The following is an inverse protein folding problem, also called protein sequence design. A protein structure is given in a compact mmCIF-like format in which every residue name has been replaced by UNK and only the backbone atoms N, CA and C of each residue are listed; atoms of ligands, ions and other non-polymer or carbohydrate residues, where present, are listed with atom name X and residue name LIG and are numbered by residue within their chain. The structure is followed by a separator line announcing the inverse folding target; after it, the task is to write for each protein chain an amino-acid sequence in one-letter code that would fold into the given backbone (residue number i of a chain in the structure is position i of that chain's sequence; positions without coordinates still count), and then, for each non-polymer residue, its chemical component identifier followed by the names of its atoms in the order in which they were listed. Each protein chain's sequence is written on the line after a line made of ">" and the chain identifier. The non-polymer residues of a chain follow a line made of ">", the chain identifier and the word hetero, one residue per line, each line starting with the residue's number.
data_IF_597926865343
#
_entry.id   IF_597926865343
#
_cell.length_a   1.000
_cell.length_b   1.000
_cell.length_c   1.000
_cell.angle_alpha   90.00
_cell.angle_beta   90.00
_cell.angle_gamma   90.00
#
_symmetry.space_group_name_H-M   'P 1'
#
loop_
_entity.id
_entity.type
_entity.pdbx_description
1 polymer ?
#
# COMPACT_ATOMS: atom_id res chain seq x y z
N UNK A 1 -6.89 -10.52 12.22
CA UNK A 1 -5.92 -10.48 11.03
C UNK A 1 -5.34 -12.02 10.52
N UNK A 2 -4.29 -12.27 9.38
CA UNK A 2 -4.72 -13.69 8.95
C UNK A 2 -3.11 -13.44 8.97
N UNK A 3 -1.91 -14.36 9.68
CA UNK A 3 -1.00 -14.88 9.99
C UNK A 3 0.02 -15.90 9.03
N UNK A 4 0.81 -15.94 8.20
CA UNK A 4 0.92 -16.75 7.55
C UNK A 4 3.00 -17.09 7.76
N UNK A 5 3.02 -17.88 8.11
CA UNK A 5 5.07 -18.44 8.57
C UNK A 5 5.46 -18.16 7.17
N UNK A 6 6.67 -17.70 7.11
CA UNK A 6 7.63 -17.45 6.15
C UNK A 6 8.89 -18.70 6.36
N UNK A 7 8.34 -19.14 7.32
CA UNK A 7 9.96 -20.46 7.57
C UNK A 7 10.37 -20.17 8.35
N UNK A 8 10.79 -18.74 8.84
CA UNK A 8 11.75 -18.01 9.62
C UNK A 8 11.24 -18.28 10.85
N UNK A 9 11.95 -18.48 12.09
CA UNK A 9 11.15 -17.80 13.49
C UNK A 9 10.92 -16.43 13.25
N UNK A 10 9.83 -16.54 14.29
CA UNK A 10 9.20 -14.97 14.33
C UNK A 10 8.90 -14.06 13.26
N UNK A 11 9.26 -14.67 12.07
CA UNK A 11 8.67 -14.33 11.00
C UNK A 11 7.06 -14.08 10.32
N UNK A 12 6.28 -13.60 10.27
CA UNK A 12 5.41 -13.50 9.16
C UNK A 12 5.19 -12.85 8.30
N UNK A 13 4.01 -13.02 7.34
CA UNK A 13 3.43 -12.14 5.94
C UNK A 13 1.94 -11.76 6.75
N UNK A 14 1.86 -10.56 7.20
CA UNK A 14 0.73 -10.21 7.55
C UNK A 14 -0.55 -9.70 6.53
N UNK A 15 -2.08 -10.16 6.36
CA UNK A 15 -2.79 -10.21 5.66
C UNK A 15 -3.56 -9.25 6.70
N UNK A 16 -3.67 -8.04 6.35
CA UNK A 16 -4.84 -6.70 6.92
C UNK A 16 -5.59 -6.70 5.92
N UNK A 17 -6.81 -6.61 7.16
CA UNK A 17 -8.43 -6.38 6.39
C UNK A 17 -8.54 -4.82 6.49
N UNK A 18 -9.64 -4.17 5.96
CA UNK A 18 -9.70 -2.67 5.98
C UNK A 18 -9.87 -1.90 7.62
N UNK A 19 -10.36 -2.87 8.18
CA UNK A 19 -10.83 -2.65 9.66
C UNK A 19 -9.48 -2.85 11.00
N UNK A 20 -8.52 -3.58 10.01
CA UNK A 20 -7.36 -3.40 11.00
C UNK A 20 -6.40 -2.34 10.21
N UNK A 21 -6.49 -1.99 9.38
CA UNK A 21 -5.62 -0.43 8.58
C UNK A 21 -6.23 0.09 9.27
N UNK A 22 -7.55 0.31 9.37
CA UNK A 22 -7.95 1.52 9.85
C UNK A 22 -7.67 1.51 11.39
N UNK A 23 -7.83 0.61 12.26
CA UNK A 23 -7.38 0.29 13.47
C UNK A 23 -5.70 1.17 13.83
N UNK A 24 -5.18 0.79 12.96
CA UNK A 24 -3.42 1.30 12.47
C UNK A 24 -3.39 2.64 12.65
N UNK A 25 -4.33 3.42 11.28
CA UNK A 25 -4.30 4.62 11.49
C UNK A 25 -5.01 5.29 12.75
N UNK A 26 -5.70 5.04 13.20
CA UNK A 26 -6.35 5.50 14.80
C UNK A 26 -5.03 5.23 15.65
N UNK A 27 -4.29 4.53 15.68
CA UNK A 27 -3.24 4.48 16.75
C UNK A 27 -1.87 5.03 16.22
N UNK A 28 -1.93 5.95 14.89
CA UNK A 28 -0.67 6.40 14.63
C UNK A 28 0.26 7.67 14.77
N UNK A 29 -0.79 8.17 16.02
CA UNK A 29 -0.25 9.14 16.54
C UNK A 29 0.06 10.29 16.21
N UNK A 30 0.19 10.94 14.85
CA UNK A 30 0.21 11.70 13.74
C UNK A 30 -0.22 11.95 12.84
N UNK A 31 -0.37 12.83 12.06
CA UNK A 31 -0.82 13.04 10.62
C UNK A 31 0.07 12.46 9.86
N UNK A 32 1.49 12.76 9.99
CA UNK A 32 2.36 12.39 9.17
C UNK A 32 2.60 10.87 9.77
N UNK A 33 2.37 9.92 10.52
CA UNK A 33 2.33 8.76 10.64
C UNK A 33 1.21 7.91 10.03
N UNK A 34 0.19 8.70 9.97
CA UNK A 34 -1.25 8.23 9.26
C UNK A 34 -0.83 8.29 7.49
N UNK A 35 -0.11 9.32 7.09
CA UNK A 35 0.01 9.52 5.39
C UNK A 35 1.10 8.28 5.27
N UNK A 36 2.09 8.03 6.33
CA UNK A 36 3.32 6.62 5.87
C UNK A 36 2.31 5.33 6.00
N UNK A 37 0.87 5.35 6.46
CA UNK A 37 0.05 3.80 6.73
C UNK A 37 -0.64 4.13 5.16
N UNK A 38 -1.44 4.88 5.19
CA UNK A 38 -2.44 5.35 3.95
C UNK A 38 -1.22 5.54 2.66
N UNK A 39 -0.09 5.67 2.71
CA UNK A 39 0.76 5.93 1.67
C UNK A 39 0.77 4.22 1.23
N UNK A 40 1.75 3.48 2.07
CA UNK A 40 1.35 2.30 1.97
C UNK A 40 0.59 1.13 1.99
N UNK A 41 -0.47 1.49 2.55
CA UNK A 41 -1.80 0.21 2.51
C UNK A 41 -2.64 0.99 1.17
N UNK A 42 -2.95 2.32 0.90
CA UNK A 42 -4.06 2.32 -0.26
C UNK A 42 -3.19 2.73 -1.54
N UNK A 43 -2.10 3.34 -1.16
CA UNK A 43 -1.16 3.47 -2.94
C UNK A 43 -0.04 2.36 -3.23
N UNK A 44 -0.21 1.94 -2.02
CA UNK A 44 0.75 0.83 -2.38
C UNK A 44 2.59 0.98 -2.52
N UNK A 45 2.53 1.92 -2.07
CA UNK A 45 4.25 2.71 -2.03
C UNK A 45 4.78 1.72 -1.00
N UNK A 46 6.10 1.59 -1.39
CA UNK A 46 7.61 0.81 -0.63
C UNK A 46 7.81 1.92 0.36
N UNK A 47 8.81 1.47 1.40
CA UNK A 47 8.61 2.06 2.75
C UNK A 47 9.89 2.88 2.08
N UNK A 48 10.94 3.07 0.82
CA UNK A 48 11.83 4.03 0.70
C UNK A 48 11.26 5.09 -0.71
N UNK A 49 10.15 4.21 -1.38
CA UNK A 49 9.40 5.69 -2.06
C UNK A 49 8.18 6.49 -1.35
N UNK A 50 8.60 6.45 0.05
CA UNK A 50 7.18 7.68 0.52
C UNK A 50 8.01 8.42 0.87
N UNK A 51 9.58 8.57 1.18
CA UNK A 51 10.38 9.84 1.27
C UNK A 51 10.59 10.97 -0.08
N UNK A 52 10.45 10.15 -0.97
CA UNK A 52 10.41 10.88 -2.10
C UNK A 52 9.44 11.24 -2.49
N UNK A 53 7.84 11.21 -2.57
CA UNK A 53 6.66 12.08 -2.97
C UNK A 53 6.41 13.05 -2.20
N UNK A 54 6.55 14.02 -3.29
CA UNK A 54 5.99 15.71 -2.92
C UNK A 54 4.62 16.16 -3.39
N UNK A 55 4.64 17.42 -2.54
CA UNK A 55 3.24 18.03 -3.45
C UNK A 55 3.08 18.17 -4.82
N UNK A 56 4.41 18.73 -5.53
CA UNK A 56 4.30 18.81 -7.37
C UNK A 56 4.14 16.86 -7.38
N UNK A 57 4.19 16.05 -7.35
CA UNK A 57 3.99 14.53 -7.69
C UNK A 57 2.65 14.19 -7.72
N UNK A 58 1.66 14.85 -7.02
CA UNK A 58 0.40 15.13 -7.31
C UNK A 58 -0.34 15.40 -8.38
N UNK A 59 -0.76 14.71 -9.19
CA UNK A 59 -1.74 15.29 -10.53
C UNK A 59 -2.90 14.71 -10.90
N UNK A 60 -3.86 15.24 -10.95
CA UNK A 60 -5.13 15.25 -11.55
C UNK A 60 -5.29 14.08 -13.05
N UNK A 61 -5.92 13.33 -13.26
CA UNK A 61 -6.22 12.71 -14.09
C UNK A 61 -6.53 13.91 -15.27
N UNK A 62 -6.53 13.95 -16.69
CA UNK A 62 -6.84 14.83 -17.57
C UNK A 62 -8.40 14.52 -17.82
N UNK A 63 -8.72 13.98 -17.73
CA UNK A 63 -10.29 13.97 -17.44
C UNK A 63 -11.00 14.24 -16.28
N UNK A 64 -10.00 14.55 -15.36
CA UNK A 64 -10.51 14.97 -14.28
C UNK A 64 -11.36 14.08 -12.94
N UNK A 65 -11.49 13.08 -13.16
CA UNK A 65 -12.16 11.77 -12.69
C UNK A 65 -11.33 11.06 -11.75
N UNK A 66 -9.66 11.50 -11.35
CA UNK A 66 -9.22 10.68 -10.44
C UNK A 66 -7.86 11.23 -10.08
N UNK A 67 -7.02 10.79 -9.45
CA UNK A 67 -5.73 11.29 -8.85
C UNK A 67 -4.35 10.60 -9.20
N UNK A 68 -3.28 10.87 -9.53
CA UNK A 68 -2.36 10.11 -9.76
C UNK A 68 -0.89 10.28 -9.02
N UNK A 69 -0.33 9.62 -8.14
CA UNK A 69 0.93 9.92 -7.59
C UNK A 69 1.90 9.63 -8.08
N UNK A 70 2.84 10.57 -8.74
CA UNK A 70 4.28 10.38 -9.45
C UNK A 70 5.35 9.89 -8.48
N UNK A 71 5.44 8.56 -8.59
CA UNK A 71 7.06 8.18 -7.70
C UNK A 71 7.97 8.33 -8.91
N UNK A 72 9.17 9.17 -8.29
CA UNK A 72 10.21 9.06 -9.09
C UNK A 72 10.97 7.98 -9.28
N UNK A 73 11.41 7.43 -8.01
CA UNK A 73 12.49 6.11 -8.55
C UNK A 73 11.23 4.80 -7.61
N UNK A 74 10.85 3.83 -8.98
CA UNK A 74 10.80 2.50 -8.69
C UNK A 74 11.98 2.06 -7.50
N UNK A 75 11.93 0.36 -7.68
CA UNK A 75 13.00 -0.52 -6.89
C UNK A 75 13.66 -0.75 -8.86
N UNK A 76 14.82 -0.55 -8.23
CA UNK A 76 16.39 -0.85 -9.13
C UNK A 76 16.30 -2.48 -9.43
N UNK A 77 16.17 -2.88 -10.40
CA UNK A 77 16.19 -5.02 -10.25
C UNK A 77 17.52 -4.32 -11.36
N UNK A 78 17.64 -3.74 -12.16
CA UNK A 78 18.37 -4.04 -13.38
C UNK A 78 19.96 -3.29 -13.25
N UNK A 79 20.29 -2.57 -12.04
CA UNK A 79 21.52 -1.52 -11.92
C UNK A 79 21.39 -0.21 -12.47
N UNK A 80 20.58 -0.02 -13.37
CA UNK A 80 20.42 1.28 -14.30
C UNK A 80 19.29 2.26 -13.80
N UNK A 81 18.88 2.09 -12.25
CA UNK A 81 17.82 3.11 -11.64
C UNK A 81 16.63 2.78 -11.52
N UNK A 82 15.69 3.15 -10.71
CA UNK A 82 14.65 2.20 -10.27
C UNK A 82 13.44 2.80 -11.50
N UNK A 83 13.07 2.34 -11.99
CA UNK A 83 11.35 3.07 -13.14
C UNK A 83 10.51 3.90 -12.66
N UNK A 84 10.41 5.15 -13.16
CA UNK A 84 9.57 6.03 -12.32
C UNK A 84 8.01 5.24 -12.89
N UNK A 85 7.19 6.12 -12.02
CA UNK A 85 6.06 5.48 -12.12
C UNK A 85 4.75 6.32 -11.62
N UNK A 86 3.01 6.33 -12.12
CA UNK A 86 1.99 6.68 -11.60
C UNK A 86 1.22 5.96 -10.88
N UNK A 87 1.42 5.50 -9.43
CA UNK A 87 0.62 5.30 -8.45
C UNK A 87 -0.89 5.92 -8.76
N UNK A 88 -2.15 5.01 -8.65
CA UNK A 88 -3.11 5.43 -8.24
C UNK A 88 -3.19 5.79 -7.04
N UNK A 89 -3.91 7.65 -6.91
CA UNK A 89 -3.99 8.34 -5.34
C UNK A 89 -5.65 8.18 -5.40
N UNK A 90 -6.17 7.44 -4.21
CA UNK A 90 -7.87 7.66 -3.76
C UNK A 90 -7.36 9.33 -3.71
N UNK A 91 -8.72 9.77 -4.00
CA UNK A 91 -9.46 10.87 -3.21
C UNK A 91 -9.47 11.50 -1.95
N UNK A 92 -9.75 10.33 -1.05
CA UNK A 92 -9.42 10.23 0.40
C UNK A 92 -8.20 10.80 1.05
N UNK A 93 -7.09 9.80 0.15
CA UNK A 93 -5.74 9.82 0.73
C UNK A 93 -5.12 11.23 -0.02
N UNK A 94 -5.37 12.01 -1.49
CA UNK A 94 -5.44 13.22 -1.84
C UNK A 94 -5.75 14.60 -1.28
N UNK A 95 -6.89 14.39 0.04
CA UNK A 95 -7.13 15.31 0.11
C UNK A 95 -6.22 15.41 1.89
N UNK A 96 -6.48 14.06 2.34
CA UNK A 96 -5.30 14.15 3.45
C UNK A 96 -4.04 15.14 3.18
N UNK A 97 -3.37 14.57 2.39
CA UNK A 97 -1.87 15.01 1.62
C UNK A 97 -1.93 16.56 1.53
N UNK A 98 -3.17 16.98 1.19
CA UNK A 98 -2.82 18.48 0.22
C UNK A 98 -3.72 19.07 1.96
N UNK A 99 -4.11 18.52 2.85
CA UNK A 99 -4.86 19.25 4.55
C UNK A 99 -3.04 19.15 5.14
N UNK A 100 -2.62 18.41 5.13
CA UNK A 100 -1.05 18.01 5.59
C UNK A 100 -0.25 19.57 5.06
N UNK A 101 -0.45 19.28 3.51
CA UNK A 101 0.75 20.65 2.84
C UNK A 101 -0.09 21.83 3.53
N UNK A 102 -0.71 22.06 3.86
CA UNK A 102 -1.73 23.23 3.84
C UNK A 102 -1.17 23.30 5.51
N UNK A 103 -1.65 22.52 6.45
CA UNK A 103 -0.93 22.89 7.60
C UNK A 103 0.67 22.99 8.28
N UNK A 104 1.02 22.37 7.30
CA UNK A 104 2.81 22.12 7.11
C UNK A 104 3.63 23.32 6.63
N UNK A 105 2.86 24.07 5.50
CA UNK A 105 3.67 25.30 4.73
C UNK A 105 4.73 24.51 3.98
N UNK A 106 3.68 23.33 3.18
CA UNK A 106 4.81 22.59 2.59
C UNK A 106 4.80 23.25 1.06
N UNK A 107 6.01 23.56 0.58
CA UNK A 107 6.51 23.95 -0.39
C UNK A 107 6.29 22.81 -1.39
N UNK A 108 5.90 23.11 -2.86
CA UNK A 108 5.71 21.99 -4.30
C UNK A 108 6.77 20.59 -4.13
N UNK A 109 8.10 20.62 -3.55
CA UNK A 109 9.43 20.44 -3.65
C UNK A 109 10.14 19.50 -2.65
N UNK A 110 8.97 20.25 -1.61
CA UNK A 110 9.55 19.35 0.02
C UNK A 110 8.48 18.29 -0.14
N UNK A 111 9.25 17.04 0.77
CA UNK A 111 9.35 15.48 1.22
C UNK A 111 7.48 15.70 2.12
N UNK A 112 6.75 14.73 1.80
CA UNK A 112 5.41 15.14 2.61
C UNK A 112 5.81 14.20 3.54
N UNK A 113 6.71 13.37 3.68
CA UNK A 113 7.35 12.71 4.58
C UNK A 113 9.27 12.71 5.01
N UNK A 114 9.81 13.66 5.64
CA UNK A 114 10.86 14.01 5.77
C UNK A 114 12.00 12.69 6.57
N UNK A 115 12.04 11.45 6.29
CA UNK A 115 11.91 10.43 6.88
C UNK A 115 13.65 9.81 5.86
N UNK A 116 14.18 8.73 6.42
CA UNK A 116 14.94 7.99 5.74
C UNK A 116 13.62 6.66 5.51
N UNK A 117 14.29 5.46 4.53
CA UNK A 117 13.72 4.23 4.79
C UNK A 117 13.19 3.80 5.82
N UNK A 118 14.77 3.69 6.81
CA UNK A 118 14.63 2.80 7.57
C UNK A 118 13.31 3.80 9.00
N UNK A 119 13.56 4.61 8.87
CA UNK A 119 12.49 6.06 9.37
C UNK A 119 10.74 5.37 9.28
N UNK A 120 10.73 5.75 8.03
CA UNK A 120 9.33 4.83 7.93
C UNK A 120 9.31 3.64 8.83
N UNK A 121 10.15 2.30 8.03
CA UNK A 121 9.92 1.19 8.89
C UNK A 121 9.76 1.38 10.55
N UNK A 122 10.60 1.96 11.03
CA UNK A 122 10.32 2.42 12.53
C UNK A 122 9.03 3.03 12.69
N UNK A 123 8.39 3.77 12.18
CA UNK A 123 7.43 4.42 11.82
C UNK A 123 6.34 3.46 12.28
N UNK A 124 5.80 2.73 11.01
CA UNK A 124 5.37 1.68 10.98
C UNK A 124 5.46 0.65 11.94
N UNK A 125 6.52 0.11 12.50
CA UNK A 125 6.77 -1.32 13.51
C UNK A 125 5.88 -0.50 14.68
N UNK A 126 6.26 1.12 15.14
CA UNK A 126 5.95 1.95 16.27
C UNK A 126 4.92 1.93 16.35
N UNK A 127 3.75 2.07 15.64
CA UNK A 127 2.43 2.39 14.93
C UNK A 127 1.90 0.90 15.50
N UNK A 128 2.51 -0.38 15.13
CA UNK A 128 2.21 -1.66 14.75
C UNK A 128 2.34 -1.90 16.59
N UNK A 129 3.05 -1.52 17.34
CA UNK A 129 3.53 -1.91 18.43
C UNK A 129 2.44 -1.57 19.56
N UNK A 130 1.85 0.04 19.62
CA UNK A 130 1.19 0.75 20.20
C UNK A 130 -0.37 0.17 19.61
N UNK A 131 -0.87 -0.11 18.65
CA UNK A 131 -1.68 -0.94 18.31
C UNK A 131 -1.88 -2.10 19.41
N UNK A 132 -0.99 -2.99 19.03
CA UNK A 132 -0.88 -3.99 19.81
C UNK A 132 -1.22 -4.06 21.78
N UNK A 133 -0.68 -2.60 21.79
CA UNK A 133 -0.85 -2.72 23.38
C UNK A 133 -2.19 -2.10 23.69
N UNK A 134 -2.72 -1.40 22.86
CA UNK A 134 -3.93 -0.81 23.14
C UNK A 134 -5.14 -1.54 23.11
N UNK A 135 -5.05 -2.20 22.07
CA UNK A 135 -6.00 -3.46 21.50
C UNK A 135 -6.10 -4.58 22.04
N UNK A 136 -4.87 -5.24 22.76
CA UNK A 136 -4.50 -6.33 23.45
C UNK A 136 -4.22 -7.53 22.60
N UNK A 137 -4.27 -7.07 21.56
CA UNK A 137 -4.01 -8.16 20.01
C UNK A 137 -2.44 -8.04 19.60
N UNK A 138 -1.99 -8.71 19.53
CA UNK A 138 -0.40 -8.98 20.16
C UNK A 138 0.35 -9.78 17.87
N UNK A 139 -1.09 -9.66 17.52
CA UNK A 139 -1.07 -10.04 15.78
C UNK A 139 -0.19 -8.87 15.12
N UNK A 140 -0.73 -7.21 15.71
CA UNK A 140 -0.28 -6.58 15.12
C UNK A 140 0.80 -6.18 15.50
N UNK A 141 2.28 -6.33 16.28
CA UNK A 141 3.53 -6.31 16.55
C UNK A 141 4.17 -7.24 15.62
N UNK A 142 3.80 -7.86 14.46
CA UNK A 142 4.10 -8.47 13.15
C UNK A 142 3.79 -7.73 12.26
N UNK A 143 3.20 -6.38 12.09
CA UNK A 143 2.69 -5.49 10.81
C UNK A 143 4.21 -4.64 10.64
N UNK A 144 4.67 -5.10 9.15
CA UNK A 144 5.72 -3.89 8.84
C UNK A 144 5.03 -3.44 7.68
N UNK A 145 5.98 -2.49 7.20
CA UNK A 145 5.70 -1.80 5.97
C UNK A 145 5.56 -2.53 4.64
N UNK A 146 6.20 -3.44 4.83
CA UNK A 146 6.21 -4.71 3.73
C UNK A 146 4.31 -5.26 3.66
N UNK A 147 3.57 -5.04 4.90
CA UNK A 147 2.08 -5.69 4.58
C UNK A 147 1.68 -4.90 4.18
N UNK A 148 1.41 -3.64 4.24
CA UNK A 148 0.48 -2.52 4.19
C UNK A 148 0.60 -2.46 2.43
N UNK A 149 1.83 -2.63 1.80
CA UNK A 149 1.99 -2.80 0.13
C UNK A 149 0.98 -4.22 0.15
N UNK A 150 1.07 -5.49 0.50
CA UNK A 150 0.55 -6.44 0.25
C UNK A 150 -0.81 -6.14 0.74
N UNK A 151 -1.56 -5.54 1.27
CA UNK A 151 -2.61 -5.50 1.50
C UNK A 151 -3.62 -4.79 0.39
N UNK A 152 -2.60 -3.66 -0.23
CA UNK A 152 -2.89 -2.80 -1.55
C UNK A 152 -3.12 -3.89 -2.17
N UNK A 153 -2.44 -4.48 -2.68
CA UNK A 153 -2.23 -5.71 -3.47
C UNK A 153 -3.14 -6.67 -3.46
N UNK A 154 -3.38 -7.10 -2.30
CA UNK A 154 -4.47 -8.14 -1.76
C UNK A 154 -5.83 -7.68 -2.43
N UNK A 155 -6.51 -5.90 -1.74
CA UNK A 155 -7.40 -5.63 -1.89
C UNK A 155 -7.64 -5.22 -3.29
N UNK A 156 -6.74 -4.76 -4.33
CA UNK A 156 -6.88 -4.87 -5.80
C UNK A 156 -7.08 -6.23 -6.59
N UNK A 157 -6.40 -7.25 -5.93
CA UNK A 157 -6.91 -8.41 -7.05
C UNK A 157 -7.33 -9.55 -6.59
N UNK A 158 -7.85 -9.60 -5.00
CA UNK A 158 -8.77 -10.38 -4.60
C UNK A 158 -9.96 -9.90 -4.80
N UNK A 159 -9.91 -8.98 -3.51
CA UNK A 159 -11.23 -7.99 -3.31
C UNK A 159 -12.17 -7.26 -4.26
N UNK A 160 -11.16 -6.68 -5.30
CA UNK A 160 -11.76 -5.76 -5.90
C UNK A 160 -11.93 -6.77 -7.82
N UNK A 161 -11.39 -7.99 -7.54
CA UNK A 161 -10.93 -8.69 -9.14
C UNK A 161 -10.31 -7.85 -9.90
N UNK A 162 -9.79 -6.81 -10.05
CA UNK A 162 -8.85 -5.88 -10.62
C UNK A 162 -7.80 -6.60 -11.69
N UNK A 163 -7.99 -6.10 -13.03
CA UNK A 163 -7.34 -7.01 -13.43
C UNK A 163 -5.18 -6.76 -13.56
N UNK A 164 -4.74 -7.81 -13.11
CA UNK A 164 -3.37 -8.06 -12.71
C UNK A 164 -2.48 -7.53 -13.54
N UNK A 165 -2.79 -6.74 -14.69
CA UNK A 165 -1.64 -5.95 -15.32
C UNK A 165 -2.25 -4.55 -14.80
N UNK A 166 -2.81 -4.19 -14.69
CA UNK A 166 -3.39 -2.74 -14.04
C UNK A 166 -2.44 -2.80 -12.76
N UNK A 167 -2.89 -3.41 -11.56
CA UNK A 167 -2.10 -3.18 -10.30
C UNK A 167 -0.51 -3.58 -11.03
N UNK A 168 -0.15 -4.02 -11.46
CA UNK A 168 1.36 -4.24 -11.94
C UNK A 168 1.39 -2.80 -12.57
N UNK A 169 0.80 -2.27 -13.39
CA UNK A 169 1.28 -1.15 -13.71
C UNK A 169 1.20 0.12 -12.40
N UNK A 170 0.37 0.04 -11.92
CA UNK A 170 0.26 1.47 -10.78
C UNK A 170 0.88 0.75 -9.74
N UNK A 171 0.92 -0.23 -9.06
CA UNK A 171 2.08 -0.40 -8.05
C UNK A 171 3.65 -0.82 -8.59
N UNK A 172 4.03 -0.85 -9.60
CA UNK A 172 5.14 -0.88 -10.01
C UNK A 172 5.70 -2.58 -9.85
N UNK A 173 5.06 -3.60 -10.43
CA UNK A 173 5.47 -4.99 -10.25
C UNK A 173 5.71 -4.79 -11.50
N UNK A 174 6.86 -5.82 -11.93
CA UNK A 174 7.86 -5.86 -13.30
C UNK A 174 7.66 -6.86 -13.80
N UNK A 175 7.12 -7.75 -13.03
CA UNK A 175 7.01 -9.45 -13.86
C UNK A 175 5.49 -10.17 -12.82
N UNK A 176 4.56 -11.02 -13.56
CA UNK A 176 3.79 -11.69 -13.14
C UNK A 176 4.09 -13.00 -11.82
N UNK A 177 5.76 -13.09 -11.63
CA UNK A 177 5.92 -14.22 -10.37
C UNK A 177 6.11 -12.87 -9.41
N UNK A 178 6.68 -11.54 -9.52
CA UNK A 178 6.28 -10.66 -8.53
C UNK A 178 5.31 -10.42 -7.88
N UNK A 179 4.54 -10.42 -8.19
CA UNK A 179 2.54 -10.25 -8.02
C UNK A 179 2.05 -11.47 -7.63
N UNK A 180 2.67 -12.75 -7.57
CA UNK A 180 2.07 -13.88 -7.83
C UNK A 180 1.99 -14.59 -6.35
N UNK A 181 2.91 -14.08 -5.08
CA UNK A 181 2.26 -13.87 -3.82
C UNK A 181 1.44 -13.45 -3.09
N UNK A 182 0.49 -12.59 -4.09
CA UNK A 182 -0.47 -11.85 -3.41
C UNK A 182 -2.07 -12.42 -4.46
N UNK A 183 -1.90 -12.86 -4.73
CA UNK A 183 -2.82 -13.98 -5.39
C UNK A 183 -3.12 -15.25 -4.67
N UNK A 184 -4.39 -15.32 -3.71
CA UNK A 184 -4.59 -16.12 -3.08
C UNK A 184 -5.00 -17.52 -3.60
N UNK A 185 -4.58 -18.88 -3.94
CA UNK A 185 -5.70 -19.76 -4.80
C UNK A 185 -7.54 -19.56 -4.17
N UNK A 186 -7.75 -19.37 -5.12
CA UNK A 186 -9.43 -19.14 -5.08
C UNK A 186 -9.83 -19.79 -4.14
N UNK A 187 -10.98 -19.86 -3.58
CA UNK A 187 -11.98 -20.42 -2.68
C UNK A 187 -12.69 -21.19 -3.68
N UNK A 188 -13.60 -21.91 -3.63
CA UNK A 188 -14.34 -22.94 -4.18
C UNK A 188 -15.30 -22.22 -4.41
N UNK A 189 -16.06 -21.46 -3.81
CA UNK A 189 -17.12 -20.11 -3.46
C UNK A 189 -16.53 -19.00 -4.76
N UNK A 190 -15.39 -18.75 -4.89
CA UNK A 190 -14.96 -17.88 -5.62
C UNK A 190 -14.47 -18.31 -7.29
N UNK A 191 -14.41 -19.74 -7.19
CA UNK A 191 -14.59 -20.49 -9.21
C UNK A 191 -16.34 -20.59 -9.45
N UNK A 192 -16.94 -20.77 -8.49
CA UNK A 192 -18.26 -21.09 -8.97
C UNK A 192 -18.69 -19.83 -8.94
N UNK A 193 -18.98 -18.73 -8.60
CA UNK A 193 -18.84 -17.70 -8.81
C UNK A 193 -18.35 -16.86 -10.31
N UNK A 194 -17.42 -17.17 -10.28
CA UNK A 194 -16.58 -16.78 -11.50
C UNK A 194 -17.05 -17.47 -12.73
N UNK A 195 -17.75 -18.75 -12.97
CA UNK A 195 -18.76 -19.52 -13.65
C UNK A 195 -20.01 -19.23 -14.00
N UNK A 196 -20.44 -18.46 -12.93
CA UNK A 196 -21.47 -18.00 -12.94
C UNK A 196 -21.89 -17.40 -14.64
N UNK A 197 -22.98 -17.29 -15.44
CA UNK A 197 -23.42 -16.95 -16.65
C UNK A 197 -22.18 -16.92 -16.95
N UNK A 198 -21.28 -17.97 -17.41
CA UNK A 198 -20.32 -18.06 -18.30
C UNK A 198 -21.12 -19.33 -19.04
N UNK A 199 -21.11 -18.57 -20.74
CA UNK A 199 -21.60 -19.20 -21.90
C UNK A 199 -19.99 -19.62 -22.55
N UNK A 200 -20.05 -21.32 -22.39
CA UNK A 200 -18.58 -21.17 -22.89
C UNK A 200 -18.91 -21.86 -24.73
N UNK A 201 -19.62 -21.85 -25.12
CA UNK A 201 -21.10 -22.20 -26.30
C UNK A 201 -20.68 -23.67 -26.95
N UNK A 202 -21.08 -24.83 -25.69
CA UNK A 202 -21.12 -25.98 -25.90
C UNK A 202 -22.28 -26.48 -25.77
#
# INVERSE_FOLDING_TARGET
>A
MRLESTGKPDQYKVWLSDEELDTLRRHAGSKRNDLILQLGGYVGLRAFEIPQVTPQHVKRTSDGSNYRLRVPEGKDTTGNGGKPRDAYLPAAVERDLHQYQQENDLRPSDPYVSLTESGVRAVVKRVADATADETGDDDYRHVSSHDLRRRFAQRLLVDERMNPRVVMAVGGWDSFKAIEPYLNAPSEQVVNDAFQGVDLGV
#
